data_IF_418110942527
#
_entry.id   IF_418110942527
#
_cell.length_a   1.000
_cell.length_b   1.000
_cell.length_c   1.000
_cell.angle_alpha   90.00
_cell.angle_beta   90.00
_cell.angle_gamma   90.00
#
_symmetry.space_group_name_H-M   'P 1'
#
loop_
_entity.id
_entity.type
_entity.pdbx_description
1 polymer ?
#
# COMPACT_ATOMS: atom_id res chain seq x y z
N UNK A 1 -0.13 -15.63 -50.03
CA UNK A 1 -1.02 -15.99 -49.01
C UNK A 1 -0.76 -16.50 -47.97
N UNK A 2 0.07 -17.73 -47.80
CA UNK A 2 0.91 -18.47 -46.68
C UNK A 2 1.27 -17.85 -45.94
N UNK A 3 2.39 -17.02 -46.62
CA UNK A 3 3.25 -15.90 -45.31
C UNK A 3 2.72 -15.02 -44.92
N UNK A 4 1.39 -14.55 -45.28
CA UNK A 4 0.87 -13.31 -44.58
C UNK A 4 -0.06 -14.40 -42.97
N UNK A 5 -0.50 -14.99 -43.71
CA UNK A 5 -1.31 -15.87 -42.29
C UNK A 5 -0.39 -16.28 -41.17
N UNK A 6 0.93 -16.61 -41.87
CA UNK A 6 2.08 -17.19 -40.60
C UNK A 6 2.25 -15.97 -39.37
N UNK A 7 2.35 -14.77 -40.60
CA UNK A 7 2.72 -13.55 -39.89
C UNK A 7 1.92 -13.07 -38.98
N UNK A 8 0.43 -13.20 -39.57
CA UNK A 8 -0.82 -12.64 -38.55
C UNK A 8 -0.83 -13.77 -37.52
N UNK A 9 -0.86 -14.78 -37.76
CA UNK A 9 -0.91 -16.46 -36.81
C UNK A 9 0.43 -15.50 -36.09
N UNK A 10 1.12 -15.63 -35.64
CA UNK A 10 2.29 -15.44 -35.37
C UNK A 10 2.58 -13.97 -34.24
N UNK A 11 1.75 -12.94 -34.92
CA UNK A 11 1.12 -11.66 -34.77
C UNK A 11 0.32 -12.07 -33.53
N UNK A 12 -0.92 -12.41 -33.77
CA UNK A 12 -1.56 -13.10 -32.76
C UNK A 12 -1.47 -13.56 -31.50
N UNK A 13 -0.45 -15.02 -31.67
CA UNK A 13 -0.04 -15.72 -30.77
C UNK A 13 0.92 -14.68 -29.91
N UNK A 14 2.18 -14.00 -30.48
CA UNK A 14 2.46 -12.99 -29.18
C UNK A 14 1.91 -11.84 -28.61
N UNK A 15 0.13 -11.38 -29.65
CA UNK A 15 -0.25 -10.36 -28.23
C UNK A 15 -1.47 -10.87 -27.67
N UNK A 16 -1.48 -12.63 -28.01
CA UNK A 16 -1.82 -13.13 -26.45
C UNK A 16 -1.55 -13.81 -25.76
N UNK A 17 -0.18 -13.81 -25.75
CA UNK A 17 0.95 -14.35 -24.44
C UNK A 17 1.09 -13.04 -23.65
N UNK A 18 1.25 -12.06 -24.13
CA UNK A 18 1.05 -10.88 -23.01
C UNK A 18 0.48 -10.79 -22.17
N UNK A 19 -1.26 -10.58 -22.39
CA UNK A 19 -2.15 -10.56 -21.34
C UNK A 19 -2.18 -11.91 -20.48
N UNK A 20 -1.89 -12.76 -20.75
CA UNK A 20 -1.79 -14.00 -20.36
C UNK A 20 -0.52 -14.60 -19.28
N UNK A 21 0.69 -13.74 -19.70
CA UNK A 21 1.92 -14.13 -19.28
C UNK A 21 2.02 -13.01 -17.90
N UNK A 22 1.06 -11.39 -18.18
CA UNK A 22 0.89 -10.90 -17.09
C UNK A 22 0.03 -11.19 -16.05
N UNK A 23 -1.31 -11.97 -16.37
CA UNK A 23 -2.10 -12.71 -15.98
C UNK A 23 -1.76 -13.54 -14.71
N UNK A 24 -0.67 -14.36 -15.29
CA UNK A 24 0.23 -15.46 -14.60
C UNK A 24 1.02 -14.86 -13.47
N UNK A 25 1.97 -13.95 -13.80
CA UNK A 25 2.70 -12.85 -12.98
C UNK A 25 2.03 -12.16 -12.08
N UNK A 26 0.83 -11.69 -12.46
CA UNK A 26 -0.13 -11.04 -11.48
C UNK A 26 -1.46 -12.23 -10.28
N UNK A 27 -1.37 -13.77 -10.67
CA UNK A 27 -1.95 -14.90 -9.86
C UNK A 27 -0.88 -15.48 -9.03
N UNK A 28 0.50 -15.33 -9.67
CA UNK A 28 2.19 -15.30 -8.65
C UNK A 28 2.26 -14.27 -7.60
N UNK A 29 1.73 -12.93 -7.58
CA UNK A 29 2.15 -12.30 -6.63
C UNK A 29 1.07 -11.81 -5.89
N UNK A 30 -0.43 -12.34 -5.91
CA UNK A 30 -1.19 -12.53 -5.17
C UNK A 30 -1.13 -12.81 -3.76
N UNK A 31 -0.54 -14.43 -3.72
CA UNK A 31 -0.14 -14.77 -2.12
C UNK A 31 0.59 -14.60 -1.64
N UNK A 32 1.82 -13.60 -2.27
CA UNK A 32 2.62 -12.70 -1.69
C UNK A 32 2.61 -11.62 -1.13
N UNK A 33 1.45 -11.02 -1.69
CA UNK A 33 0.70 -9.39 -1.46
C UNK A 33 -0.35 -9.99 -0.31
N UNK A 34 -1.05 -11.36 -0.23
CA UNK A 34 -1.68 -11.93 1.08
C UNK A 34 -0.61 -11.45 2.28
N UNK A 35 0.55 -12.76 1.97
CA UNK A 35 2.21 -12.52 2.87
C UNK A 35 2.06 -11.18 3.17
N UNK A 36 2.33 -10.45 2.48
CA UNK A 36 2.99 -9.20 2.88
C UNK A 36 2.46 -8.55 3.79
N UNK A 37 1.01 -7.80 3.51
CA UNK A 37 0.25 -7.65 3.98
C UNK A 37 -0.05 -8.00 5.36
N UNK A 38 -0.14 -9.15 5.36
CA UNK A 38 0.33 -10.34 6.75
C UNK A 38 1.12 -9.80 7.91
N UNK A 39 2.46 -9.80 7.25
CA UNK A 39 3.54 -9.51 7.60
C UNK A 39 3.48 -7.93 8.13
N UNK A 40 3.40 -7.41 7.47
CA UNK A 40 2.86 -5.44 7.59
C UNK A 40 2.13 -5.76 8.69
N UNK A 41 0.51 -6.23 8.85
CA UNK A 41 -0.28 -6.44 9.88
C UNK A 41 0.51 -6.88 10.37
N UNK A 42 0.90 -7.73 11.06
CA UNK A 42 1.91 -8.52 12.27
C UNK A 42 2.60 -7.41 12.51
N UNK A 43 3.25 -6.84 11.54
CA UNK A 43 4.73 -5.82 12.63
C UNK A 43 3.71 -4.45 12.93
N UNK A 44 3.26 -4.02 12.39
CA UNK A 44 2.32 -2.68 12.69
C UNK A 44 1.50 -3.06 13.71
N UNK A 45 0.87 -4.49 14.13
CA UNK A 45 0.03 -4.42 15.36
C UNK A 45 1.08 -4.47 16.56
N UNK A 46 2.35 -5.65 15.91
CA UNK A 46 3.59 -5.77 17.19
C UNK A 46 4.31 -4.67 17.87
N UNK A 47 4.47 -3.97 16.53
CA UNK A 47 5.14 -1.82 16.62
C UNK A 47 3.83 -1.40 17.74
N UNK A 48 2.58 -1.47 17.38
CA UNK A 48 1.26 -0.77 17.98
C UNK A 48 1.81 -1.04 19.53
N UNK A 49 2.20 -2.68 19.84
CA UNK A 49 2.09 -2.81 21.24
C UNK A 49 3.12 -2.89 21.69
N UNK A 50 3.57 -1.63 22.28
CA UNK A 50 4.66 -0.98 23.32
C UNK A 50 4.89 -1.76 24.57
N UNK A 51 5.87 -2.45 25.09
CA UNK A 51 6.58 -3.23 25.46
C UNK A 51 6.78 -2.44 26.60
N UNK A 52 6.53 -2.19 27.55
CA UNK A 52 7.39 -1.55 28.31
C UNK A 52 7.64 -2.65 29.13
N UNK A 53 10.23 -2.19 29.27
CA UNK A 53 10.71 -2.96 30.37
C UNK A 53 10.54 -2.59 31.13
N UNK A 54 9.80 -2.78 32.11
CA UNK A 54 10.12 -2.37 33.57
C UNK A 54 11.00 -3.07 34.20
N UNK A 55 11.71 -2.61 35.33
CA UNK A 55 12.77 -3.19 35.87
C UNK A 55 12.91 -4.81 36.60
N UNK A 56 11.61 -5.43 36.82
CA UNK A 56 11.12 -6.34 37.20
C UNK A 56 10.30 -7.50 36.40
N UNK A 57 10.99 -8.03 35.47
CA UNK A 57 11.00 -9.26 34.57
C UNK A 57 9.63 -9.71 34.13
N UNK A 58 8.33 -8.65 34.25
CA UNK A 58 7.05 -8.91 33.92
C UNK A 58 6.95 -8.44 32.54
N UNK A 59 6.84 -8.61 31.78
CA UNK A 59 6.76 -8.16 30.05
C UNK A 59 4.72 -7.71 30.04
N UNK A 60 4.33 -6.20 30.48
CA UNK A 60 3.04 -5.65 30.71
C UNK A 60 2.66 -5.06 29.24
N UNK A 61 1.53 -5.25 28.64
CA UNK A 61 1.36 -4.90 27.20
C UNK A 61 0.46 -3.11 27.77
N UNK A 62 1.13 -2.01 26.97
CA UNK A 62 0.25 -0.71 27.70
C UNK A 62 -0.45 -0.43 26.81
N UNK A 63 -2.21 -1.29 27.61
CA UNK A 63 -3.12 -0.34 26.37
C UNK A 63 -3.57 0.80 26.13
N UNK A 64 -3.20 1.81 26.62
CA UNK A 64 -3.00 3.05 26.79
C UNK A 64 -2.15 3.68 25.95
N UNK A 65 -1.00 3.32 25.75
CA UNK A 65 0.09 4.11 24.51
C UNK A 65 -0.31 3.32 22.93
N UNK A 66 -0.74 1.58 23.27
CA UNK A 66 -0.95 1.07 22.05
C UNK A 66 -1.96 1.98 20.67
N UNK A 67 -1.82 2.13 20.26
CA UNK A 67 -2.63 3.11 19.37
C UNK A 67 -3.37 1.85 18.09
N UNK A 68 -4.01 0.87 18.00
CA UNK A 68 -4.29 -0.30 17.26
C UNK A 68 -4.86 0.39 15.84
N UNK A 69 -6.12 0.86 16.57
CA UNK A 69 -6.91 1.75 15.63
C UNK A 69 -6.08 2.70 14.16
N UNK A 70 -4.68 3.32 14.79
CA UNK A 70 -3.77 3.40 13.64
C UNK A 70 -3.50 3.10 12.88
N UNK A 71 -3.03 1.47 13.19
CA UNK A 71 -2.70 0.56 12.45
C UNK A 71 -3.29 0.02 11.60
N UNK A 72 -5.07 0.03 11.87
CA UNK A 72 -6.20 -0.54 11.10
C UNK A 72 -6.51 0.42 10.18
N UNK A 73 -7.08 1.86 10.85
CA UNK A 73 -6.52 2.97 9.59
C UNK A 73 -5.89 3.20 8.51
N UNK A 74 -3.98 2.62 8.93
CA UNK A 74 -3.57 2.64 7.84
C UNK A 74 -3.77 1.62 6.62
N UNK A 75 -3.82 0.35 7.20
CA UNK A 75 -4.40 -0.71 6.11
C UNK A 75 -5.78 -0.59 5.05
N UNK A 76 -7.01 0.08 6.09
CA UNK A 76 -8.16 0.36 5.74
C UNK A 76 -8.24 1.42 4.52
N UNK A 77 -7.50 2.41 5.01
CA UNK A 77 -7.34 3.41 3.92
C UNK A 77 -7.19 3.12 2.25
N UNK A 78 -5.54 2.95 1.87
CA UNK A 78 -5.60 2.55 0.89
C UNK A 78 -6.72 1.14 -0.05
N UNK A 79 -6.91 0.70 0.93
CA UNK A 79 -8.23 -0.22 0.25
C UNK A 79 -9.18 0.15 -0.17
N UNK A 80 -10.05 0.95 0.64
CA UNK A 80 -11.21 1.75 0.67
C UNK A 80 -10.69 3.16 -1.01
N UNK A 81 -9.38 3.32 -0.66
CA UNK A 81 -9.06 4.36 -1.99
C UNK A 81 -9.13 3.79 -3.01
N UNK A 82 -8.51 2.86 -3.69
CA UNK A 82 -8.17 1.60 -4.08
C UNK A 82 -9.71 1.79 -5.02
N UNK A 83 -10.50 0.88 -4.15
CA UNK A 83 -11.64 0.73 -4.56
C UNK A 83 -12.99 1.71 -5.42
N UNK A 84 -12.54 2.39 -4.82
CA UNK A 84 -13.28 4.47 -5.22
C UNK A 84 -12.82 4.21 -6.54
N UNK A 85 -10.93 4.37 -6.46
CA UNK A 85 -10.78 4.45 -7.65
C UNK A 85 -10.85 3.88 -9.09
N UNK A 86 -11.16 2.59 -8.56
CA UNK A 86 -11.62 1.75 -9.95
C UNK A 86 -13.16 1.54 -9.98
N UNK A 87 -13.85 1.83 -8.80
CA UNK A 87 -15.32 2.29 -9.15
C UNK A 87 -15.41 3.51 -10.09
N UNK A 88 -15.18 4.51 -10.33
CA UNK A 88 -14.63 5.80 -10.44
C UNK A 88 -14.22 5.58 -12.01
N UNK A 89 -13.21 5.08 -12.61
CA UNK A 89 -12.73 4.09 -14.08
C UNK A 89 -13.80 3.56 -13.99
N UNK A 90 -14.28 2.88 -13.81
CA UNK A 90 -15.24 1.78 -14.65
C UNK A 90 -16.70 2.52 -14.99
N UNK A 91 -16.80 3.46 -13.47
CA UNK A 91 -18.47 4.17 -14.17
C UNK A 91 -17.99 5.23 -15.68
N UNK A 92 -16.83 5.73 -15.68
CA UNK A 92 -16.39 6.40 -16.78
C UNK A 92 -16.52 5.52 -18.19
N UNK A 93 -16.96 4.25 -18.46
CA UNK A 93 -16.85 3.45 -19.16
C UNK A 93 -15.82 2.80 -20.10
N UNK A 94 -14.70 2.71 -19.57
CA UNK A 94 -13.21 2.71 -20.31
C UNK A 94 -13.32 1.31 -20.21
N UNK A 95 -12.44 0.65 -21.24
CA UNK A 95 -12.48 -0.55 -21.18
C UNK A 95 -11.28 -1.56 -20.21
N UNK A 96 -11.51 -2.44 -19.48
CA UNK A 96 -10.60 -3.45 -18.52
C UNK A 96 -9.89 -4.18 -19.28
N UNK A 97 -8.45 -3.91 -19.04
CA UNK A 97 -7.07 -4.62 -19.54
C UNK A 97 -6.51 -5.50 -18.60
N UNK A 98 -6.33 -6.51 -18.68
CA UNK A 98 -5.57 -7.54 -17.79
C UNK A 98 -4.27 -6.70 -17.03
N UNK A 99 -3.34 -5.74 -17.73
CA UNK A 99 -2.33 -5.23 -17.07
C UNK A 99 -2.65 -4.32 -15.86
N UNK A 100 -4.44 -4.09 -15.95
CA UNK A 100 -4.87 -3.46 -14.67
C UNK A 100 -4.99 -3.81 -13.75
N UNK A 101 -5.22 -5.02 -13.29
CA UNK A 101 -4.80 -6.11 -12.41
C UNK A 101 -3.56 -5.49 -11.22
N UNK A 102 -2.48 -5.74 -11.41
CA UNK A 102 -1.46 -5.22 -11.08
C UNK A 102 -1.78 -3.84 -10.00
N UNK A 103 -2.47 -2.82 -10.63
CA UNK A 103 -2.67 -1.36 -9.98
C UNK A 103 -2.66 -1.45 -8.83
N UNK A 104 -3.76 -2.12 -8.01
CA UNK A 104 -4.27 -2.51 -7.19
C UNK A 104 -2.93 -2.52 -5.79
N UNK A 105 -2.18 -3.76 -6.64
CA UNK A 105 -1.24 -3.83 -5.83
C UNK A 105 -0.29 -2.50 -5.83
N UNK A 106 0.06 -2.32 -6.32
CA UNK A 106 0.84 -1.03 -6.49
C UNK A 106 0.27 0.27 -5.38
N UNK A 107 -0.63 0.47 -5.91
CA UNK A 107 -1.54 1.42 -4.90
C UNK A 107 -1.58 1.65 -3.40
N UNK A 108 -1.70 0.06 -3.02
CA UNK A 108 -1.74 -0.49 -1.73
C UNK A 108 -0.14 0.10 -1.31
N UNK A 109 0.08 -1.03 -1.83
CA UNK A 109 2.01 -0.91 -1.64
C UNK A 109 2.89 0.81 -0.77
N UNK A 110 2.43 1.77 -2.12
CA UNK A 110 2.80 3.12 -1.69
C UNK A 110 1.85 3.63 -0.61
N UNK A 111 0.10 3.25 -0.52
CA UNK A 111 -0.08 3.64 0.59
C UNK A 111 -0.16 3.30 1.78
N UNK A 112 0.48 1.96 1.92
CA UNK A 112 1.17 1.73 2.85
C UNK A 112 2.36 2.15 3.32
N UNK A 113 2.94 2.65 2.42
CA UNK A 113 4.43 2.83 3.23
C UNK A 113 4.23 4.72 3.49
N UNK A 114 3.55 5.36 2.88
CA UNK A 114 2.90 6.44 3.55
C UNK A 114 2.74 6.58 4.88
N UNK A 115 1.62 5.76 5.85
CA UNK A 115 1.43 5.20 6.31
C UNK A 115 2.48 4.65 7.78
N UNK A 116 3.38 4.06 7.31
CA UNK A 116 4.26 3.85 7.76
C UNK A 116 5.81 4.78 8.02
N UNK A 117 5.85 5.95 7.13
CA UNK A 117 6.48 7.17 7.63
C UNK A 117 5.73 8.31 7.87
N UNK A 118 4.31 8.18 7.86
CA UNK A 118 3.92 9.42 9.46
C UNK A 118 3.83 8.66 10.82
N UNK A 119 3.88 7.03 10.89
CA UNK A 119 3.65 6.49 11.93
C UNK A 119 5.18 6.79 12.52
N UNK A 120 6.41 6.40 12.17
CA UNK A 120 7.72 6.51 12.02
C UNK A 120 7.86 8.54 12.94
N UNK A 121 7.44 9.08 11.73
CA UNK A 121 7.53 10.32 12.50
C UNK A 121 7.55 10.77 13.67
N UNK A 122 5.55 10.10 13.59
CA UNK A 122 4.96 10.38 15.41
C UNK A 122 6.19 10.14 16.30
N UNK A 123 6.71 8.55 16.05
CA UNK A 123 7.09 8.26 17.26
C UNK A 123 8.71 9.01 17.36
N UNK A 124 8.87 10.19 16.29
CA UNK A 124 10.27 10.78 16.80
C UNK A 124 10.12 12.38 17.05
N UNK A 125 8.89 12.65 17.57
CA UNK A 125 8.34 14.09 18.30
C UNK A 125 8.15 13.69 19.86
N UNK A 126 8.16 14.71 20.36
CA UNK A 126 8.54 14.67 22.10
C UNK A 126 7.23 14.15 22.68
N UNK A 127 7.38 13.37 23.28
CA UNK A 127 6.09 12.58 23.88
C UNK A 127 5.45 13.81 24.98
N UNK A 128 6.69 14.44 25.31
CA UNK A 128 5.87 15.47 26.50
C UNK A 128 4.92 16.48 26.19
N UNK A 129 4.87 16.85 24.38
CA UNK A 129 3.96 17.98 23.99
C UNK A 129 2.64 17.68 23.80
N UNK A 130 1.55 18.68 23.84
CA UNK A 130 0.24 18.46 23.29
C UNK A 130 0.06 17.50 22.22
N UNK A 131 -1.19 16.57 22.40
CA UNK A 131 -1.41 15.70 21.20
C UNK A 131 -1.74 16.39 19.68
N UNK A 132 -2.17 17.55 20.01
CA UNK A 132 -2.08 18.70 18.91
C UNK A 132 -0.80 19.11 18.22
N UNK A 133 0.35 19.70 18.81
CA UNK A 133 1.29 20.17 18.39
C UNK A 133 2.27 18.91 18.23
N UNK A 134 2.33 17.67 18.74
CA UNK A 134 3.22 16.56 18.25
C UNK A 134 2.28 16.18 16.41
N UNK A 135 1.29 16.50 16.14
CA UNK A 135 0.50 16.34 14.95
C UNK A 135 1.07 17.63 14.10
N UNK A 136 1.10 18.33 14.30
CA UNK A 136 1.62 19.25 13.64
C UNK A 136 3.54 19.18 13.17
N UNK A 137 3.90 18.77 14.51
CA UNK A 137 5.06 18.66 14.02
C UNK A 137 5.43 17.37 12.71
N UNK A 138 4.77 16.26 13.64
CA UNK A 138 4.83 15.52 12.78
C UNK A 138 4.32 15.29 11.18
N UNK A 139 3.02 16.22 10.47
CA UNK A 139 2.50 16.30 9.85
C UNK A 139 3.58 17.63 8.95
N UNK A 140 4.36 18.82 9.71
CA UNK A 140 5.09 19.53 8.99
C UNK A 140 6.44 18.43 8.50
N UNK A 141 6.91 17.51 8.70
CA UNK A 141 8.07 16.55 8.38
C UNK A 141 7.33 15.76 7.10
N UNK A 142 6.86 14.69 7.69
CA UNK A 142 6.02 13.77 6.87
C UNK A 142 4.97 13.79 5.95
N UNK A 143 4.11 15.39 5.66
CA UNK A 143 3.48 15.35 4.83
C UNK A 143 4.28 16.17 3.44
N UNK A 144 5.32 16.80 3.68
CA UNK A 144 5.82 16.85 2.82
C UNK A 144 6.72 15.68 1.65
N UNK A 145 7.15 14.84 2.40
CA UNK A 145 7.17 13.84 1.73
C UNK A 145 6.82 13.28 1.56
N UNK A 146 5.52 12.81 1.69
CA UNK A 146 4.48 11.94 1.34
C UNK A 146 3.69 12.53 -0.20
N UNK A 147 3.75 14.03 0.26
CA UNK A 147 3.25 14.70 -1.22
C UNK A 147 4.35 14.89 -2.33
N UNK A 148 5.62 14.89 -2.00
CA UNK A 148 6.34 14.58 -3.06
C UNK A 148 6.41 13.04 -3.65
N UNK A 149 6.57 12.52 -2.63
CA UNK A 149 6.01 10.88 -3.45
C UNK A 149 5.01 10.90 -4.37
N UNK A 150 4.01 11.26 -3.65
CA UNK A 150 2.57 11.27 -4.46
C UNK A 150 2.71 11.87 -5.51
N UNK A 151 2.76 13.47 -5.80
CA UNK A 151 2.98 13.75 -6.82
C UNK A 151 4.36 13.40 -8.11
N UNK A 152 5.00 12.88 -7.58
CA UNK A 152 5.83 12.01 -8.85
C UNK A 152 5.44 10.50 -9.04
N UNK A 153 4.33 10.17 -8.27
CA UNK A 153 3.42 9.29 -8.95
C UNK A 153 2.62 9.52 -9.58
N UNK A 154 1.64 10.33 -9.84
CA UNK A 154 0.90 11.21 -10.03
C UNK A 154 1.66 11.56 -11.66
N UNK A 155 2.71 11.94 -11.87
CA UNK A 155 3.24 12.84 -12.67
C UNK A 155 3.89 11.06 -13.94
N UNK A 156 4.63 10.31 -13.25
CA UNK A 156 4.82 8.99 -13.85
C UNK A 156 3.41 7.96 -14.54
N UNK A 157 2.78 8.26 -13.86
CA UNK A 157 1.34 6.94 -13.75
C UNK A 157 0.61 8.28 -14.85
#
# INVERSE_FOLDING_TARGET
>A
MKLILEILEFGLYHNESLPEGLQDVADALTPKFVMMSGILFVFTLGCSVVILRHENLLMGIDWVRSKPILGLAALVCPLLAVGSAFGLVLWTGEYYNAIVNISPFIVVCIGIDDAFLMNAAWHRTNPELSPARRLAETLSEAAVAISITSFTDMVIF
#
